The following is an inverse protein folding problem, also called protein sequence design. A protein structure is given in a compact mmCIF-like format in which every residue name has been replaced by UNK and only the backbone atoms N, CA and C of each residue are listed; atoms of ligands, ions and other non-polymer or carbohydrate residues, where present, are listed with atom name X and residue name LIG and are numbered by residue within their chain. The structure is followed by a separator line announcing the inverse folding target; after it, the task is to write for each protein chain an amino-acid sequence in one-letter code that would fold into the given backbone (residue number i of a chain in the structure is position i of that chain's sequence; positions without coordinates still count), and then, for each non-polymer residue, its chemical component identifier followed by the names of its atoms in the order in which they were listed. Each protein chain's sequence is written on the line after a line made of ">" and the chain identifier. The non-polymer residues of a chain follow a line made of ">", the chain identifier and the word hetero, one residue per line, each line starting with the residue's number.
data_IF_705885423509
#
_entry.id   IF_705885423509
#
_cell.length_a   1.000
_cell.length_b   1.000
_cell.length_c   1.000
_cell.angle_alpha   90.00
_cell.angle_beta   90.00
_cell.angle_gamma   90.00
#
_symmetry.space_group_name_H-M   'P 1'
#
loop_
_entity.id
_entity.type
_entity.pdbx_description
1 polymer ?
#
# COMPACT_ATOMS: atom_id res chain seq x y z
N UNK A 1 9.34 14.56 -23.75
CA UNK A 1 9.92 14.96 -22.72
C UNK A 1 9.64 13.83 -21.86
N UNK A 2 10.65 13.08 -21.28
CA UNK A 2 10.35 12.03 -20.48
C UNK A 2 10.13 12.39 -18.94
N UNK A 3 9.10 11.84 -18.22
CA UNK A 3 8.68 12.68 -17.17
C UNK A 3 7.75 14.01 -16.57
N UNK A 4 7.64 14.79 -18.06
CA UNK A 4 6.85 15.56 -17.63
C UNK A 4 5.58 15.53 -17.48
N UNK A 5 4.56 14.82 -17.53
CA UNK A 5 3.27 14.58 -17.58
C UNK A 5 3.21 14.16 -16.18
N UNK A 6 4.41 13.64 -15.07
CA UNK A 6 4.09 13.15 -13.80
C UNK A 6 4.33 14.17 -13.11
N UNK A 7 5.86 14.95 -13.41
CA UNK A 7 6.28 16.11 -12.56
C UNK A 7 5.24 17.16 -12.80
N UNK A 8 3.94 17.24 -13.79
CA UNK A 8 2.87 18.38 -13.55
C UNK A 8 1.81 17.76 -12.67
N UNK A 9 1.71 16.08 -12.66
CA UNK A 9 0.56 15.83 -11.70
C UNK A 9 1.13 16.03 -10.44
N UNK A 10 2.26 15.66 -9.93
CA UNK A 10 2.89 15.89 -8.51
C UNK A 10 3.32 17.46 -8.57
N UNK A 11 3.35 18.26 -8.94
CA UNK A 11 3.50 19.86 -9.02
C UNK A 11 1.88 20.13 -8.15
N UNK A 12 0.92 19.94 -9.64
CA UNK A 12 -0.87 20.20 -8.98
C UNK A 12 -1.01 19.76 -7.70
N UNK A 13 -0.06 18.34 -7.60
CA UNK A 13 -1.15 17.86 -5.91
C UNK A 13 -0.47 18.63 -5.22
N UNK A 14 1.40 18.84 -4.86
CA UNK A 14 1.81 19.98 -4.33
C UNK A 14 1.12 20.99 -3.67
N UNK A 15 0.78 21.69 -5.17
CA UNK A 15 -0.22 23.34 -5.13
C UNK A 15 -1.49 22.85 -4.24
N UNK A 16 -2.06 21.68 -4.46
CA UNK A 16 -3.58 21.77 -3.93
C UNK A 16 -3.18 20.99 -2.37
N UNK A 17 -2.43 20.38 -2.32
CA UNK A 17 -1.99 20.22 -1.01
C UNK A 17 -1.51 21.14 0.19
N UNK A 18 -1.14 22.60 -0.46
CA UNK A 18 -0.78 23.61 -0.17
C UNK A 18 -2.18 24.53 0.37
N UNK A 19 -2.76 24.83 -0.63
CA UNK A 19 -3.97 25.18 -0.32
C UNK A 19 -5.06 24.31 0.51
N UNK A 20 -4.80 22.93 0.85
CA UNK A 20 -5.47 22.43 1.84
C UNK A 20 -4.87 22.82 3.31
N UNK A 21 -3.75 23.33 2.97
CA UNK A 21 -3.01 23.65 4.50
C UNK A 21 -3.74 24.99 5.06
N UNK A 22 -3.98 25.37 4.18
CA UNK A 22 -3.83 27.16 3.96
C UNK A 22 -5.46 27.37 4.36
N UNK A 23 -5.99 26.13 4.01
CA UNK A 23 -7.88 26.58 4.64
C UNK A 23 -8.05 25.19 5.46
N UNK A 24 -7.15 24.54 5.72
CA UNK A 24 -7.79 23.51 6.77
C UNK A 24 -8.01 24.37 7.61
N UNK A 25 -9.57 23.37 8.57
CA UNK A 25 -10.68 23.36 9.48
C UNK A 25 -9.87 22.70 11.02
N UNK A 26 -8.73 22.43 10.98
CA UNK A 26 -8.23 21.71 12.32
C UNK A 26 -6.83 21.45 11.94
N UNK A 27 -6.20 21.52 13.14
CA UNK A 27 -4.94 21.53 13.09
C UNK A 27 -4.04 20.28 12.78
N UNK A 28 -4.90 19.11 13.12
CA UNK A 28 -4.47 17.96 12.69
C UNK A 28 -4.68 17.54 10.91
N UNK A 29 -5.37 18.44 10.53
CA UNK A 29 -5.56 18.03 9.27
C UNK A 29 -4.56 19.30 8.45
N UNK A 30 -4.55 19.82 8.80
CA UNK A 30 -3.12 21.06 8.56
C UNK A 30 -2.05 19.97 8.21
N UNK A 31 -1.74 19.87 9.55
CA UNK A 31 -0.72 19.31 9.44
C UNK A 31 -0.21 18.15 8.82
N UNK A 32 -1.39 17.10 8.34
CA UNK A 32 -1.09 16.18 7.38
C UNK A 32 -1.27 17.14 5.94
N UNK A 33 -1.77 18.23 5.34
CA UNK A 33 -1.15 18.68 4.47
C UNK A 33 -0.55 19.50 3.80
N UNK A 34 0.37 19.77 5.59
CA UNK A 34 1.93 20.48 5.54
C UNK A 34 2.81 19.30 4.96
N UNK A 35 2.24 17.86 5.83
CA UNK A 35 3.34 16.91 5.11
C UNK A 35 3.05 16.12 3.92
N UNK A 36 2.07 15.92 3.51
CA UNK A 36 1.82 15.62 1.70
C UNK A 36 2.08 17.08 0.91
N UNK A 37 2.14 18.49 0.97
CA UNK A 37 3.06 19.21 0.32
C UNK A 37 4.81 18.81 -0.07
N UNK A 38 4.80 18.84 1.62
CA UNK A 38 6.79 18.87 1.70
C UNK A 38 7.25 17.11 0.80
N UNK A 39 6.57 16.50 0.80
CA UNK A 39 6.51 14.86 0.13
C UNK A 39 6.18 15.15 -1.68
N UNK A 40 5.14 15.72 -1.92
CA UNK A 40 4.74 16.49 -3.11
C UNK A 40 5.80 17.75 -4.09
N UNK A 41 6.46 18.25 -2.78
CA UNK A 41 7.48 18.94 -3.62
C UNK A 41 8.31 18.81 -3.65
N UNK A 42 8.66 17.51 -2.89
CA UNK A 42 10.36 16.94 -3.07
C UNK A 42 10.66 16.28 -3.95
N UNK A 43 9.21 15.59 -4.34
CA UNK A 43 9.03 14.63 -5.47
C UNK A 43 8.75 15.64 -6.80
N UNK A 44 8.47 16.83 -6.89
CA UNK A 44 8.57 17.60 -8.29
C UNK A 44 9.87 17.76 -8.03
N UNK A 45 10.60 18.68 -7.16
CA UNK A 45 12.01 19.08 -7.24
C UNK A 45 12.65 17.95 -8.05
N UNK A 46 12.39 16.42 -7.88
CA UNK A 46 13.45 15.55 -7.79
C UNK A 46 13.06 14.58 -9.51
N UNK A 47 12.25 15.04 -9.55
CA UNK A 47 11.47 14.75 -11.02
C UNK A 47 11.97 15.50 -11.94
N UNK A 48 11.87 17.14 -11.47
CA UNK A 48 12.26 18.39 -12.68
C UNK A 48 14.04 18.03 -13.04
N UNK A 49 14.63 17.66 -11.90
CA UNK A 49 16.13 17.25 -11.91
C UNK A 49 16.73 16.32 -12.96
N UNK A 50 15.23 15.46 -13.40
CA UNK A 50 15.34 13.79 -14.68
C UNK A 50 14.65 14.38 -15.82
N UNK A 51 13.93 15.78 -15.84
CA UNK A 51 13.53 16.29 -17.21
C UNK A 51 14.70 16.67 -18.00
N UNK A 52 14.82 16.17 -19.42
CA UNK A 52 15.82 16.80 -19.96
C UNK A 52 14.81 17.59 -20.59
N UNK A 53 14.99 19.08 -20.96
CA UNK A 53 14.62 19.58 -22.02
C UNK A 53 15.23 19.76 -23.11
N UNK A 54 16.09 18.64 -23.56
CA UNK A 54 16.65 18.70 -24.95
C UNK A 54 15.60 18.39 -25.59
N UNK A 55 16.50 19.42 -27.09
CA UNK A 55 15.40 19.46 -28.27
C UNK A 55 15.32 17.95 -28.95
N UNK A 56 14.27 18.06 -29.42
CA UNK A 56 13.77 16.93 -30.41
C UNK A 56 14.44 16.16 -31.36
N UNK A 57 15.68 15.79 -31.34
CA UNK A 57 16.52 15.27 -31.56
C UNK A 57 16.35 13.22 -31.35
N UNK A 58 15.68 12.58 -32.26
CA UNK A 58 15.86 11.12 -32.41
C UNK A 58 15.57 10.50 -30.89
N UNK A 59 14.31 11.00 -30.38
CA UNK A 59 14.25 10.10 -29.38
C UNK A 59 13.30 8.55 -29.71
N UNK A 60 14.47 7.30 -29.57
CA UNK A 60 13.77 5.81 -29.62
C UNK A 60 12.74 5.86 -28.79
N UNK A 61 11.85 5.44 -29.55
CA UNK A 61 10.40 5.22 -28.57
C UNK A 61 10.50 3.83 -28.32
N UNK A 62 10.70 3.82 -26.62
CA UNK A 62 10.97 2.52 -25.90
C UNK A 62 13.12 2.59 -25.70
N UNK A 63 13.45 3.17 -24.69
CA UNK A 63 14.86 2.88 -24.77
C UNK A 63 15.02 1.63 -24.10
N UNK A 64 15.72 0.61 -25.00
CA UNK A 64 16.75 -0.25 -24.69
C UNK A 64 16.18 -1.49 -23.36
N UNK A 65 14.60 -1.54 -22.56
CA UNK A 65 15.01 -2.32 -21.59
C UNK A 65 13.45 -3.22 -21.85
N UNK A 66 12.65 -3.21 -22.60
CA UNK A 66 11.60 -3.18 -22.65
C UNK A 66 12.04 -5.29 -22.73
N UNK A 67 12.69 -5.56 -23.03
CA UNK A 67 13.18 -7.08 -22.77
C UNK A 67 13.56 -7.87 -21.00
N UNK A 68 14.04 -6.54 -20.40
CA UNK A 68 14.24 -6.57 -19.29
C UNK A 68 12.45 -6.31 -18.06
N UNK A 69 13.17 -7.44 -16.81
CA UNK A 69 12.08 -7.10 -15.90
C UNK A 69 12.24 -5.42 -15.24
N UNK A 70 11.72 -4.77 -14.71
CA UNK A 70 10.99 -3.74 -13.82
C UNK A 70 11.67 -4.20 -12.49
N UNK A 71 12.78 -4.39 -12.18
CA UNK A 71 13.32 -4.69 -10.73
C UNK A 71 13.82 -3.66 -9.92
N UNK A 72 13.50 -2.19 -10.59
CA UNK A 72 13.62 -1.44 -9.87
C UNK A 72 12.70 -0.87 -8.73
N UNK A 73 11.31 -1.18 -8.45
CA UNK A 73 9.87 -0.51 -7.40
C UNK A 73 10.41 -2.04 -6.64
N UNK A 74 10.74 -3.59 -7.13
CA UNK A 74 11.11 -4.51 -6.28
C UNK A 74 11.77 -4.35 -5.35
N UNK A 75 13.49 -4.13 -5.82
CA UNK A 75 14.70 -3.43 -4.98
C UNK A 75 14.31 -2.25 -3.65
N UNK A 76 13.68 -1.47 -4.34
CA UNK A 76 12.88 -0.25 -3.29
C UNK A 76 11.96 -0.85 -2.10
N UNK A 77 10.89 -1.79 -2.97
CA UNK A 77 10.31 -2.18 -2.06
C UNK A 77 10.52 -3.41 -1.10
N UNK A 78 11.88 -4.28 -1.59
CA UNK A 78 12.61 -4.96 -0.31
C UNK A 78 13.14 -4.43 0.82
N UNK A 79 13.88 -2.97 0.66
CA UNK A 79 14.48 -2.01 1.41
C UNK A 79 13.50 -1.92 2.03
N UNK A 80 12.56 -1.18 1.96
CA UNK A 80 11.47 -0.56 2.55
C UNK A 80 10.57 -1.57 3.00
N UNK A 81 10.29 -2.71 2.88
CA UNK A 81 10.58 -3.93 3.94
C UNK A 81 10.73 -4.10 4.65
N UNK A 82 11.85 -3.82 4.92
CA UNK A 82 13.16 -4.21 6.05
C UNK A 82 13.12 -3.15 6.91
N UNK A 83 13.36 -1.90 6.51
CA UNK A 83 13.20 -0.42 7.61
C UNK A 83 12.06 -0.75 8.33
N UNK A 84 10.70 -0.71 7.65
CA UNK A 84 9.34 -0.83 8.24
C UNK A 84 9.27 -2.28 9.08
N UNK A 85 9.63 -2.92 8.70
CA UNK A 85 9.95 -4.21 9.81
C UNK A 85 10.41 -3.71 10.88
N UNK A 86 11.79 -3.13 10.92
CA UNK A 86 13.02 -2.70 12.18
C UNK A 86 11.75 -1.74 12.89
N UNK A 87 10.73 -0.54 12.37
CA UNK A 87 10.64 0.00 12.62
C UNK A 87 9.11 -0.47 13.66
N UNK A 88 8.25 -1.26 12.93
CA UNK A 88 6.98 -1.96 13.20
C UNK A 88 7.23 -2.70 14.40
N UNK A 89 8.54 -3.52 14.50
CA UNK A 89 8.81 -4.23 15.82
C UNK A 89 9.25 -3.68 16.76
N UNK A 90 10.14 -2.49 16.45
CA UNK A 90 10.37 -1.73 17.60
C UNK A 90 9.22 -0.56 18.45
N UNK A 91 8.18 -0.27 17.72
CA UNK A 91 7.04 0.00 18.32
C UNK A 91 6.20 -0.62 19.20
N UNK A 92 6.28 -2.25 18.54
CA UNK A 92 5.85 -3.08 19.04
C UNK A 92 6.58 -3.58 20.69
N UNK A 93 7.61 -3.70 20.49
CA UNK A 93 8.56 -3.45 22.11
C UNK A 93 8.34 -2.42 22.41
N UNK A 94 8.19 -1.33 22.46
CA UNK A 94 7.76 -0.52 23.25
C UNK A 94 6.59 -0.23 24.07
N UNK A 95 5.57 -0.40 23.09
CA UNK A 95 3.83 -0.81 23.50
C UNK A 95 3.66 -1.74 24.51
N UNK A 96 4.36 -2.91 24.32
CA UNK A 96 4.69 -4.22 25.12
C UNK A 96 5.60 -3.43 26.59
N UNK A 97 6.06 -2.98 26.05
CA UNK A 97 7.08 -2.21 27.78
C UNK A 97 6.21 -1.59 28.17
N UNK A 98 5.64 -0.62 27.73
CA UNK A 98 4.47 -0.15 28.27
C UNK A 98 3.03 -0.53 29.56
N UNK A 99 3.10 -1.84 28.85
CA UNK A 99 1.98 -2.42 29.24
C UNK A 99 2.89 -3.28 31.19
N UNK A 100 4.09 -3.49 30.82
CA UNK A 100 4.86 -3.67 32.01
C UNK A 100 5.20 -2.47 33.68
N UNK A 101 5.46 -1.51 32.26
CA UNK A 101 5.96 -0.32 33.20
C UNK A 101 5.06 1.07 32.56
N UNK A 102 3.84 1.11 32.84
CA UNK A 102 3.17 2.11 32.85
C UNK A 102 4.18 3.48 32.73
N UNK A 103 4.83 3.85 33.65
CA UNK A 103 5.85 4.99 33.24
C UNK A 103 6.33 5.15 32.12
N UNK A 104 6.43 4.53 31.32
CA UNK A 104 6.88 4.53 29.93
C UNK A 104 5.91 5.10 28.91
N UNK A 105 4.97 4.94 29.21
CA UNK A 105 3.86 6.25 28.85
C UNK A 105 4.18 8.17 28.51
N UNK A 106 4.67 8.20 27.60
CA UNK A 106 4.58 9.61 27.16
C UNK A 106 3.59 10.35 26.74
N UNK A 107 3.14 11.29 27.65
CA UNK A 107 1.78 11.98 26.65
C UNK A 107 2.12 12.97 26.24
N UNK A 108 1.33 13.75 24.79
CA UNK A 108 0.74 13.39 24.42
C UNK A 108 0.46 11.97 23.27
N UNK A 109 1.91 12.35 23.03
CA UNK A 109 1.72 11.41 21.34
C UNK A 109 2.27 9.64 21.66
N UNK A 110 3.35 9.62 22.84
CA UNK A 110 3.96 8.69 22.77
C UNK A 110 3.42 7.37 23.91
N UNK A 111 2.23 7.29 23.92
CA UNK A 111 0.77 6.57 25.08
C UNK A 111 0.27 5.51 24.41
N UNK A 112 0.35 4.31 24.80
CA UNK A 112 0.00 3.08 24.32
C UNK A 112 -0.94 3.15 23.55
N UNK A 113 -1.99 4.00 23.88
CA UNK A 113 -3.44 3.79 22.81
C UNK A 113 -3.23 4.80 21.66
N UNK A 114 -2.04 5.94 20.96
CA UNK A 114 -1.53 6.06 20.07
C UNK A 114 -0.72 5.24 19.37
N UNK A 115 0.53 4.46 20.21
CA UNK A 115 1.34 3.08 19.49
C UNK A 115 0.66 1.94 19.54
N UNK A 116 -0.40 1.37 19.89
CA UNK A 116 -0.47 0.25 19.65
C UNK A 116 -1.17 -0.07 18.01
N UNK A 117 -2.29 1.32 17.37
CA UNK A 117 -2.28 1.26 16.29
C UNK A 117 -1.27 1.89 15.25
N UNK A 118 -0.29 2.35 15.80
CA UNK A 118 1.09 2.51 15.16
C UNK A 118 1.27 1.06 14.79
N UNK A 119 1.21 0.76 15.59
CA UNK A 119 2.32 -0.42 15.74
C UNK A 119 1.75 -1.85 14.97
N UNK A 120 0.32 -1.68 15.15
CA UNK A 120 -0.97 -2.86 14.33
C UNK A 120 -0.40 -2.51 12.62
N UNK A 121 -0.58 -1.13 12.42
CA UNK A 121 -0.69 -1.14 11.12
C UNK A 121 0.94 -0.88 10.69
N UNK A 122 1.96 -0.52 11.05
CA UNK A 122 3.53 -0.71 10.64
C UNK A 122 4.17 -1.95 10.56
N UNK A 123 3.46 -3.07 10.95
CA UNK A 123 3.59 -4.50 11.09
C UNK A 123 2.58 -4.98 9.94
N UNK A 124 1.69 -4.62 9.72
CA UNK A 124 0.75 -5.24 8.90
C UNK A 124 0.63 -4.63 7.23
N UNK A 125 0.89 -2.93 7.21
CA UNK A 125 0.93 -2.45 6.28
C UNK A 125 1.82 -1.77 5.81
N UNK A 126 2.82 -1.67 6.78
CA UNK A 126 3.73 -0.70 5.98
C UNK A 126 5.22 -2.38 6.18
N UNK A 127 5.16 -3.11 6.93
CA UNK A 127 5.82 -4.40 6.76
C UNK A 127 5.55 -5.40 6.02
N UNK A 128 4.20 -5.64 6.18
CA UNK A 128 3.58 -7.29 4.93
C UNK A 128 2.83 -6.53 3.87
N UNK A 129 2.87 -4.78 3.42
CA UNK A 129 2.29 -4.75 2.45
C UNK A 129 3.26 -4.05 1.51
N UNK A 130 4.55 -3.79 2.00
CA UNK A 130 5.71 -3.29 1.45
C UNK A 130 6.07 -4.56 0.66
N UNK A 131 6.28 -5.73 1.67
CA UNK A 131 6.47 -7.20 1.35
C UNK A 131 5.69 -7.90 -0.02
N UNK A 132 4.34 -7.66 -0.41
CA UNK A 132 3.17 -7.95 -0.79
C UNK A 132 3.77 -7.30 -2.04
N UNK A 133 3.60 -6.13 -2.05
CA UNK A 133 3.86 -5.50 -3.02
C UNK A 133 5.06 -5.87 -4.17
N UNK A 134 6.22 -5.88 -3.56
CA UNK A 134 7.57 -6.26 -3.79
C UNK A 134 7.72 -7.69 -4.40
N UNK A 135 7.05 -8.47 -3.67
CA UNK A 135 7.15 -9.56 -4.17
C UNK A 135 5.83 -10.22 -5.29
N UNK A 136 4.60 -9.63 -5.29
CA UNK A 136 3.99 -10.06 -6.16
C UNK A 136 4.66 -9.23 -7.42
N UNK A 137 5.26 -7.86 -7.76
CA UNK A 137 5.48 -7.36 -8.76
C UNK A 137 6.87 -8.07 -9.28
N UNK A 138 7.64 -8.99 -8.61
CA UNK A 138 8.97 -9.74 -8.43
C UNK A 138 8.18 -11.08 -9.05
N UNK A 139 7.03 -11.60 -8.66
CA UNK A 139 6.59 -12.96 -9.01
C UNK A 139 5.46 -12.63 -10.45
N UNK A 140 4.83 -11.58 -10.22
CA UNK A 140 3.95 -11.52 -11.99
C UNK A 140 5.20 -11.40 -13.21
N UNK A 141 5.84 -11.06 -12.87
CA UNK A 141 6.78 -11.02 -13.70
C UNK A 141 7.51 -12.02 -14.60
N UNK A 142 8.05 -12.76 -13.81
CA UNK A 142 8.81 -13.94 -13.81
C UNK A 142 7.93 -15.38 -14.23
N UNK A 143 6.68 -15.30 -13.75
CA UNK A 143 5.55 -16.16 -13.80
C UNK A 143 5.19 -15.93 -15.35
N UNK A 144 4.47 -14.61 -15.59
CA UNK A 144 4.35 -14.01 -17.16
C UNK A 144 5.49 -14.39 -17.88
N UNK A 145 6.29 -14.29 -17.66
CA UNK A 145 7.51 -14.06 -18.63
C UNK A 145 7.02 -12.40 -19.69
N UNK A 146 7.01 -12.06 -19.01
CA UNK A 146 6.32 -10.14 -19.26
C UNK A 146 6.93 -9.23 -18.15
N UNK A 147 7.57 -7.96 -18.57
CA UNK A 147 7.61 -6.78 -17.68
C UNK A 147 6.44 -5.89 -17.05
N UNK A 148 6.52 -5.65 -15.99
CA UNK A 148 5.12 -4.72 -15.28
C UNK A 148 4.68 -3.85 -16.26
N UNK A 149 3.38 -3.90 -16.29
CA UNK A 149 2.38 -2.98 -17.43
C UNK A 149 2.29 -1.43 -16.72
N UNK A 150 2.13 -1.12 -16.88
CA UNK A 150 1.67 0.54 -17.23
C UNK A 150 3.25 1.55 -16.87
N UNK A 151 3.95 1.16 -17.31
CA UNK A 151 5.45 1.84 -17.32
C UNK A 151 5.88 2.48 -15.46
N UNK A 152 5.56 3.94 -15.75
CA UNK A 152 6.11 4.47 -13.95
C UNK A 152 5.27 4.18 -13.18
N UNK A 153 3.60 3.53 -13.48
CA UNK A 153 2.96 3.13 -12.63
C UNK A 153 3.49 2.46 -11.68
N UNK A 154 4.22 1.51 -11.55
CA UNK A 154 4.78 0.68 -10.31
C UNK A 154 5.48 1.67 -9.38
N UNK A 155 6.11 2.64 -9.78
CA UNK A 155 6.89 3.43 -9.14
C UNK A 155 5.42 4.53 -8.56
N UNK A 156 5.06 4.62 -8.76
CA UNK A 156 3.24 5.38 -8.48
C UNK A 156 3.24 4.89 -6.83
N UNK A 157 2.69 3.40 -7.43
CA UNK A 157 2.39 2.31 -6.47
C UNK A 157 3.46 2.54 -5.28
N UNK A 158 4.91 2.47 -5.37
CA UNK A 158 5.77 2.25 -4.70
C UNK A 158 5.15 3.74 -3.75
N UNK A 159 5.43 4.77 -4.02
CA UNK A 159 6.07 5.96 -3.62
C UNK A 159 4.56 6.33 -3.07
N UNK A 160 3.39 6.15 -3.25
CA UNK A 160 2.21 6.63 -3.04
C UNK A 160 1.83 5.32 -1.70
N UNK A 161 2.22 4.39 -2.14
CA UNK A 161 1.98 3.45 -0.83
C UNK A 161 3.32 4.28 0.46
N UNK A 162 4.13 4.55 0.54
CA UNK A 162 4.88 5.30 1.22
C UNK A 162 4.60 6.58 1.57
N UNK A 163 4.17 7.49 0.95
CA UNK A 163 3.01 8.36 1.37
C UNK A 163 1.64 7.98 2.21
N UNK A 164 1.19 6.56 2.03
CA UNK A 164 -0.11 6.07 3.04
C UNK A 164 0.29 6.16 4.03
N UNK A 165 1.93 5.23 4.39
CA UNK A 165 2.43 4.73 5.53
C UNK A 165 2.68 5.82 6.22
N UNK A 166 3.43 7.00 5.98
CA UNK A 166 3.92 8.22 6.94
C UNK A 166 2.56 9.01 7.19
N UNK A 167 1.33 9.01 6.57
CA UNK A 167 0.04 9.83 7.16
C UNK A 167 -0.31 8.96 7.76
N UNK A 168 -0.76 7.55 7.80
CA UNK A 168 -0.99 7.05 8.68
C UNK A 168 -0.42 7.09 9.87
N UNK A 169 0.94 6.55 9.90
CA UNK A 169 2.15 6.71 11.18
C UNK A 169 1.67 7.88 11.77
N UNK A 170 1.94 9.27 11.45
CA UNK A 170 1.63 10.45 12.01
C UNK A 170 0.49 10.90 12.45
N UNK A 171 -0.66 9.92 11.93
CA UNK A 171 -2.31 10.42 11.95
C UNK A 171 -1.73 9.93 13.46
N UNK A 172 -1.92 8.38 13.66
CA UNK A 172 -1.80 7.81 14.98
C UNK A 172 -1.17 8.60 15.86
N UNK A 173 -0.06 9.00 15.65
CA UNK A 173 0.54 9.93 17.40
C UNK A 173 0.16 10.94 17.47
N UNK A 174 -0.51 11.59 16.48
CA UNK A 174 -1.15 12.83 16.20
C UNK A 174 -2.71 12.65 17.35
N UNK A 175 -2.86 11.27 17.14
CA UNK A 175 -4.47 10.91 17.44
C UNK A 175 -5.86 10.83 16.70
N UNK A 176 -5.45 11.21 15.36
CA UNK A 176 -6.06 11.08 14.09
C UNK A 176 -6.51 9.65 14.00
N UNK A 177 -8.10 9.24 14.29
CA UNK A 177 -8.20 7.42 14.16
C UNK A 177 -10.14 7.23 13.85
N UNK A 178 -10.67 6.89 13.12
CA UNK A 178 -11.27 6.57 12.65
C UNK A 178 -12.16 5.29 14.24
N UNK A 179 -11.40 4.84 15.45
CA UNK A 179 -11.46 3.63 16.19
C UNK A 179 -11.74 2.59 15.61
N UNK A 180 -11.39 2.14 14.56
CA UNK A 180 -11.71 0.89 13.87
C UNK A 180 -10.60 0.21 13.46
N UNK A 181 -10.70 -0.79 13.64
CA UNK A 181 -8.83 -1.81 14.05
C UNK A 181 -8.48 -2.15 12.27
N UNK A 182 -7.24 -2.21 12.63
CA UNK A 182 -6.78 -2.35 10.81
C UNK A 182 -7.61 -1.36 9.87
N UNK A 183 -8.47 0.03 10.41
CA UNK A 183 -8.99 0.54 9.41
C UNK A 183 -9.19 2.01 10.52
N UNK A 184 -7.86 2.58 10.99
CA UNK A 184 -8.05 3.94 11.37
C UNK A 184 -7.54 4.37 11.28
N UNK A 185 -7.02 4.45 9.47
CA UNK A 185 -6.40 6.01 9.15
C UNK A 185 -7.92 7.09 8.51
N UNK A 186 -8.40 7.85 8.56
CA UNK A 186 -8.75 9.26 8.31
C UNK A 186 -9.20 9.05 6.61
N UNK A 187 -10.42 9.38 6.28
CA UNK A 187 -11.10 9.50 4.90
C UNK A 187 -10.26 10.07 3.75
N UNK A 188 -9.39 11.01 3.60
CA UNK A 188 -8.73 11.62 2.95
C UNK A 188 -7.38 10.91 2.64
N UNK A 189 -6.89 9.70 3.69
CA UNK A 189 -6.11 8.78 3.88
C UNK A 189 -6.16 7.65 3.03
N UNK A 190 -8.11 7.26 3.07
CA UNK A 190 -8.36 5.59 3.05
C UNK A 190 -8.74 6.39 0.91
N UNK A 191 -9.29 7.19 0.93
CA UNK A 191 -9.12 7.86 -0.58
C UNK A 191 -7.38 7.49 -1.39
N UNK A 192 -6.38 8.32 -0.74
CA UNK A 192 -5.18 8.29 -1.42
C UNK A 192 -4.78 6.56 -1.21
N UNK A 193 -4.99 5.79 -0.40
CA UNK A 193 -4.63 4.31 -0.56
C UNK A 193 -5.55 3.59 -1.70
N UNK A 194 -6.83 4.10 -1.54
CA UNK A 194 -7.42 3.54 -2.44
C UNK A 194 -7.13 4.19 -4.30
N UNK A 195 -6.53 4.67 -4.41
CA UNK A 195 -5.86 5.56 -5.97
C UNK A 195 -4.90 4.60 -5.79
N UNK A 196 -4.04 4.69 -5.05
CA UNK A 196 -2.97 3.76 -5.14
C UNK A 196 -3.00 1.45 -5.24
N UNK A 197 -3.79 1.62 -4.61
CA UNK A 197 -4.26 0.21 -4.91
C UNK A 197 -5.10 -0.07 -6.02
N UNK A 198 -5.89 1.09 -6.67
CA UNK A 198 -6.17 0.52 -8.26
C UNK A 198 -5.17 0.66 -8.90
N UNK A 199 -3.98 1.64 -8.80
CA UNK A 199 -3.19 1.42 -10.13
C UNK A 199 -2.50 0.53 -9.79
N UNK A 200 -2.43 -0.15 -8.62
CA UNK A 200 -1.29 -1.86 -8.45
C UNK A 200 -2.27 -2.52 -8.71
N UNK A 201 -3.44 -3.00 -8.66
CA UNK A 201 -4.59 -3.84 -9.71
C UNK A 201 -4.23 -3.68 -10.61
N UNK A 202 -4.17 -2.09 -11.42
CA UNK A 202 -3.89 -2.13 -13.18
C UNK A 202 -2.34 -2.55 -13.72
N UNK A 203 -1.28 -2.65 -12.56
CA UNK A 203 -0.42 -3.19 -13.16
C UNK A 203 -0.20 -4.66 -12.78
N UNK A 204 -0.47 -4.97 -12.06
CA UNK A 204 -0.86 -6.59 -12.05
C UNK A 204 -1.21 -7.23 -12.44
N UNK A 205 -2.82 -6.97 -13.16
CA UNK A 205 -4.06 -7.26 -13.94
C UNK A 205 -3.26 -7.07 -15.39
N UNK A 206 -2.59 -6.15 -15.88
CA UNK A 206 -2.02 -5.25 -17.19
C UNK A 206 -1.03 -6.38 -17.08
N UNK A 207 -0.37 -6.72 -16.42
CA UNK A 207 1.06 -7.73 -16.58
C UNK A 207 0.58 -9.23 -16.69
N UNK A 208 -0.74 -9.50 -16.32
CA UNK A 208 -0.95 -10.94 -16.24
C UNK A 208 -1.18 -10.71 -17.89
N UNK A 209 -2.38 -10.15 -18.15
CA UNK A 209 -2.84 -9.72 -19.41
C UNK A 209 -1.91 -9.89 -20.96
N UNK A 210 -0.63 -9.37 -20.44
CA UNK A 210 0.68 -9.34 -21.36
C UNK A 210 1.67 -10.96 -21.04
N UNK A 211 1.08 -11.80 -20.54
CA UNK A 211 1.82 -13.09 -20.32
C UNK A 211 2.23 -13.64 -21.23
N UNK A 212 3.11 -14.56 -21.42
CA UNK A 212 3.80 -15.41 -22.55
C UNK A 212 3.01 -16.82 -22.32
N UNK A 213 3.22 -16.94 -20.99
CA UNK A 213 2.42 -18.37 -21.16
C UNK A 213 0.94 -18.37 -20.94
N UNK A 214 0.26 -19.37 -21.55
CA UNK A 214 -1.34 -19.59 -21.42
C UNK A 214 -1.62 -19.80 -20.32
N UNK A 215 -1.43 -20.69 -19.53
CA UNK A 215 -1.78 -20.69 -18.05
C UNK A 215 -1.40 -19.91 -16.89
N UNK A 216 -2.26 -19.41 -16.24
CA UNK A 216 -1.64 -18.20 -14.68
C UNK A 216 -0.83 -18.98 -14.20
N UNK A 217 0.21 -19.04 -13.04
CA UNK A 217 0.50 -19.53 -12.60
C UNK A 217 -0.69 -19.44 -10.99
N UNK A 218 -0.42 -20.34 -9.91
CA UNK A 218 -1.32 -20.91 -8.99
C UNK A 218 -0.80 -19.46 -8.15
N UNK A 219 0.46 -19.00 -7.96
CA UNK A 219 0.78 -17.55 -7.13
C UNK A 219 -0.07 -16.52 -7.00
N UNK A 220 -0.20 -16.40 -8.88
CA UNK A 220 -1.15 -15.05 -9.10
C UNK A 220 -2.61 -15.21 -9.26
N UNK A 221 -3.15 -16.43 -8.63
CA UNK A 221 -4.67 -16.46 -8.31
C UNK A 221 -4.39 -15.97 -7.00
N UNK A 222 -3.95 -16.58 -5.80
CA UNK A 222 -3.62 -16.26 -4.60
C UNK A 222 -3.19 -14.43 -4.30
N UNK A 223 -2.39 -14.08 -5.35
CA UNK A 223 -2.18 -12.40 -5.49
C UNK A 223 -3.50 -11.43 -5.90
N UNK A 224 -3.96 -12.13 -7.10
CA UNK A 224 -4.95 -11.34 -7.71
C UNK A 224 -6.28 -11.82 -6.72
N UNK A 225 -6.53 -12.59 -5.98
CA UNK A 225 -7.34 -12.35 -5.37
C UNK A 225 -7.07 -11.63 -3.79
N UNK A 226 -6.64 -11.51 -3.47
CA UNK A 226 -5.73 -10.68 -2.33
C UNK A 226 -5.66 -9.27 -2.81
N UNK A 227 -5.61 -9.13 -3.81
CA UNK A 227 -5.74 -7.43 -4.43
C UNK A 227 -7.18 -7.02 -4.25
N UNK A 228 -8.38 -8.04 -5.27
CA UNK A 228 -9.32 -7.23 -5.46
C UNK A 228 -10.25 -7.28 -4.28
N UNK A 229 -10.00 -8.61 -3.03
CA UNK A 229 -10.90 -8.49 -2.23
C UNK A 229 -10.35 -7.20 -1.07
N UNK A 230 -8.91 -7.33 -1.18
CA UNK A 230 -8.78 -6.04 -0.05
C UNK A 230 -9.25 -4.62 -0.72
N UNK A 231 -9.39 -4.14 -1.85
CA UNK A 231 -9.65 -3.50 -2.70
C UNK A 231 -11.58 -3.16 -2.46
N UNK A 232 -12.15 -4.05 -2.37
CA UNK A 232 -13.43 -4.29 -1.85
C UNK A 232 -13.51 -4.31 -0.29
N UNK A 233 -12.82 -4.90 0.38
CA UNK A 233 -13.20 -4.93 1.97
C UNK A 233 -12.80 -3.45 2.68
N UNK A 234 -11.69 -2.80 1.23
CA UNK A 234 -11.21 -1.23 2.07
C UNK A 234 -12.37 0.06 1.92
N UNK A 235 -13.46 -0.65 0.69
CA UNK A 235 -14.48 0.60 0.30
C UNK A 235 -15.51 0.59 0.67
N UNK A 236 -15.96 -1.36 1.19
CA UNK A 236 -17.19 -1.62 2.00
C UNK A 236 -17.04 -0.51 3.51
N UNK A 237 -15.40 -1.38 4.12
CA UNK A 237 -15.47 -0.99 5.53
C UNK A 237 -15.30 0.51 5.79
N UNK A 238 -14.43 1.24 4.82
CA UNK A 238 -14.21 2.29 5.13
C UNK A 238 -15.50 3.48 4.40
N UNK A 239 -16.42 3.24 4.18
CA UNK A 239 -17.76 3.99 3.82
C UNK A 239 -18.05 4.73 5.37
N UNK A 240 -17.36 6.44 5.22
CA UNK A 240 -17.56 7.23 6.08
C UNK A 240 -18.05 8.43 5.53
N UNK A 241 -18.53 9.30 6.17
CA UNK A 241 -19.30 10.60 5.95
C UNK A 241 -18.27 11.58 6.73
N UNK A 242 -17.59 12.90 6.14
CA UNK A 242 -16.35 13.54 6.18
C UNK A 242 -17.65 14.51 7.07
N UNK A 243 -16.95 14.79 8.45
CA UNK A 243 -17.80 16.49 9.05
C UNK A 243 -17.20 17.39 8.54
N UNK A 244 -16.38 17.49 7.39
CA UNK A 244 -15.98 18.73 6.36
C UNK A 244 -14.82 17.98 5.59
N UNK A 245 -14.60 18.65 4.46
CA UNK A 245 -13.64 18.41 3.53
C UNK A 245 -12.46 18.80 3.74
N UNK A 246 -12.19 19.90 4.80
CA UNK A 246 -10.97 20.50 5.10
C UNK A 246 -10.73 20.41 6.60
N UNK A 247 -11.66 19.25 7.20
CA UNK A 247 -11.14 18.65 8.55
C UNK A 247 -10.99 16.73 8.66
N UNK A 248 -10.11 16.20 9.80
CA UNK A 248 -9.79 14.82 9.80
C UNK A 248 -10.61 13.70 10.20
N UNK A 249 -12.10 14.68 10.92
CA UNK A 249 -13.27 13.56 11.28
C UNK A 249 -14.23 13.62 10.07
N UNK A 250 -14.64 11.75 10.59
CA UNK A 250 -15.47 11.62 9.55
C UNK A 250 -16.73 10.29 10.54
N UNK A 251 -17.82 9.93 10.29
CA UNK A 251 -18.50 8.83 10.99
C UNK A 251 -18.71 7.91 10.29
N UNK A 252 -18.66 6.63 10.56
CA UNK A 252 -19.27 5.73 9.53
C UNK A 252 -20.42 5.54 9.43
N UNK A 253 -20.89 5.37 8.08
CA UNK A 253 -22.14 5.26 7.20
C UNK A 253 -22.93 3.56 8.13
N UNK A 254 -21.95 3.43 9.10
CA UNK A 254 -22.82 1.91 9.70
C UNK A 254 -23.25 2.27 10.93
N UNK A 255 -23.72 1.86 12.22
CA UNK A 255 -23.86 1.28 13.59
C UNK A 255 -24.30 0.73 14.52
N UNK A 256 -23.93 0.51 15.37
CA UNK A 256 -24.00 -0.29 16.36
C UNK A 256 -23.63 -1.98 15.58
N UNK A 257 -24.40 -3.18 15.38
CA UNK A 257 -24.23 -4.06 15.28
C UNK A 257 -23.97 -4.68 13.73
N UNK A 258 -24.56 -3.47 12.94
CA UNK A 258 -24.01 -3.52 11.40
C UNK A 258 -22.49 -3.19 11.60
N UNK A 259 -22.15 -1.77 12.30
CA UNK A 259 -21.06 -1.69 12.53
C UNK A 259 -20.13 -2.77 12.43
N UNK A 260 -19.89 -3.34 13.84
CA UNK A 260 -19.55 -4.63 14.02
C UNK A 260 -19.38 -5.94 13.34
N UNK A 261 -19.92 -5.91 12.35
CA UNK A 261 -20.26 -7.03 11.54
C UNK A 261 -19.43 -6.64 10.45
N UNK A 262 -19.75 -5.76 9.93
CA UNK A 262 -18.57 -5.45 8.74
C UNK A 262 -17.26 -5.02 9.06
N UNK A 263 -17.37 -4.19 10.66
CA UNK A 263 -15.87 -4.24 10.76
C UNK A 263 -15.11 -5.53 10.93
N UNK A 264 -15.74 -6.56 11.48
CA UNK A 264 -15.17 -7.82 11.62
C UNK A 264 -15.07 -8.68 10.36
N UNK A 265 -16.11 -8.65 9.58
CA UNK A 265 -16.17 -9.14 7.93
C UNK A 265 -14.43 -8.03 7.17
N UNK A 266 -14.58 -7.02 7.38
CA UNK A 266 -13.31 -6.35 7.28
C UNK A 266 -11.84 -7.10 7.59
N UNK A 267 -12.05 -6.68 9.16
CA UNK A 267 -10.80 -7.54 10.12
C UNK A 267 -10.48 -8.46 9.98
N UNK A 268 -11.18 -10.07 9.60
CA UNK A 268 -10.71 -11.23 9.63
C UNK A 268 -10.55 -11.52 7.89
N UNK A 269 -11.04 -10.78 7.36
CA UNK A 269 -10.98 -10.96 5.68
C UNK A 269 -9.64 -10.23 5.48
N UNK A 270 -8.99 -8.80 6.11
CA UNK A 270 -7.66 -8.15 6.04
C UNK A 270 -6.90 -9.17 6.52
N UNK A 271 -6.92 -10.21 7.67
CA UNK A 271 -5.88 -10.93 7.79
C UNK A 271 -6.26 -12.25 7.39
N UNK A 272 -6.75 -12.61 6.01
CA UNK A 272 -7.41 -13.80 5.18
C UNK A 272 -6.79 -13.88 4.18
N UNK A 273 -6.79 -12.29 3.66
CA UNK A 273 -6.48 -11.72 2.23
C UNK A 273 -5.16 -11.71 2.14
N UNK A 274 -4.74 -10.19 2.94
CA UNK A 274 -3.49 -9.54 2.91
C UNK A 274 -2.32 -10.72 3.93
N UNK A 275 -2.59 -10.85 5.02
CA UNK A 275 -1.45 -12.04 5.72
C UNK A 275 -1.38 -13.38 5.43
N UNK A 276 -2.75 -13.99 4.91
CA UNK A 276 -2.81 -15.47 4.37
C UNK A 276 -3.07 -15.72 2.90
N UNK A 277 -4.04 -15.13 2.12
CA UNK A 277 -3.81 -15.26 0.56
C UNK A 277 -2.54 -14.70 0.19
N UNK A 278 -2.16 -13.25 0.41
CA UNK A 278 -1.39 -12.74 -0.20
C UNK A 278 0.05 -13.36 -0.31
N UNK A 279 0.18 -14.33 1.15
CA UNK A 279 1.50 -14.39 1.36
C UNK A 279 1.60 -16.22 1.24
N UNK A 280 0.22 -16.43 0.72
CA UNK A 280 0.19 -17.99 -0.07
C UNK A 280 0.96 -17.83 -1.40
N UNK A 281 0.87 -16.89 -1.88
CA UNK A 281 1.25 -16.33 -3.04
C UNK A 281 2.75 -15.87 -3.33
N UNK A 282 3.14 -15.64 -2.08
CA UNK A 282 4.92 -15.56 -1.86
C UNK A 282 5.12 -16.98 -1.86
N UNK A 283 4.59 -18.25 -0.84
CA UNK A 283 5.15 -19.14 -0.86
C UNK A 283 5.01 -20.26 -2.02
N UNK A 284 3.89 -20.18 -2.88
CA UNK A 284 3.95 -21.23 -4.42
C UNK A 284 4.55 -20.18 -4.96
N UNK A 285 5.56 -19.31 -5.22
CA UNK A 285 6.74 -18.98 -5.97
C UNK A 285 7.83 -19.75 -4.85
N UNK A 286 8.15 -19.04 -4.09
CA UNK A 286 9.52 -19.00 -3.37
C UNK A 286 10.09 -20.39 -2.59
N UNK A 287 8.99 -21.19 -2.11
CA UNK A 287 9.11 -22.54 -1.67
C UNK A 287 9.61 -23.47 -2.73
N UNK A 288 9.03 -23.49 -3.74
CA UNK A 288 9.76 -24.76 -4.94
C UNK A 288 10.86 -23.74 -5.53
N UNK A 289 11.09 -22.64 -5.82
CA UNK A 289 12.10 -21.75 -6.86
C UNK A 289 13.03 -22.21 -5.80
N UNK A 290 13.33 -22.11 -4.23
CA UNK A 290 14.46 -21.98 -3.39
C UNK A 290 14.65 -23.68 -3.38
N UNK A 291 13.63 -24.27 -2.92
CA UNK A 291 13.74 -25.86 -2.59
C UNK A 291 14.17 -26.77 -4.57
N UNK A 292 14.32 -25.91 -5.55
CA UNK A 292 14.37 -26.19 -6.69
C UNK A 292 13.82 -27.75 -6.64
N UNK A 293 12.38 -27.45 -6.67
CA UNK A 293 11.39 -29.01 -6.40
C UNK A 293 10.39 -28.06 -7.07
N UNK A 294 9.83 -28.99 -8.35
CA UNK A 294 7.93 -28.91 -8.69
C UNK A 294 6.96 -28.65 -7.21
N UNK A 295 6.20 -28.10 -7.61
CA UNK A 295 4.93 -27.84 -6.74
C UNK A 295 4.72 -29.39 -6.68
N UNK A 296 4.11 -29.64 -5.52
CA UNK A 296 3.33 -30.83 -5.21
C UNK A 296 2.39 -30.60 -5.20
N UNK A 297 1.16 -31.53 -5.86
CA UNK A 297 -0.19 -31.96 -5.68
C UNK A 297 -0.97 -30.29 -6.56
N UNK A 298 -0.95 -30.32 -8.29
CA UNK A 298 -1.70 -29.15 -8.60
C UNK A 298 -3.03 -29.11 -8.35
N UNK A 299 -3.85 -30.44 -7.75
CA UNK A 299 -5.41 -30.75 -8.07
C UNK A 299 -5.14 -30.23 -6.45
N UNK A 300 -4.51 -30.45 -5.01
CA UNK A 300 -4.76 -29.87 -4.04
C UNK A 300 -4.44 -28.37 -4.35
N UNK A 301 -3.61 -27.76 -4.94
CA UNK A 301 -3.62 -25.89 -5.36
C UNK A 301 -5.02 -25.62 -5.87
N UNK A 302 -5.36 -26.31 -6.60
CA UNK A 302 -7.36 -25.51 -7.07
C UNK A 302 -8.32 -26.24 -5.95
N UNK A 303 -7.97 -27.09 -5.22
CA UNK A 303 -9.15 -27.08 -4.19
C UNK A 303 -8.88 -26.64 -3.17
N UNK A 304 -7.67 -25.92 -2.69
CA UNK A 304 -7.08 -25.02 -1.24
C UNK A 304 -6.99 -23.91 -1.92
N UNK A 305 -7.03 -23.20 -3.23
CA UNK A 305 -7.33 -21.99 -3.50
C UNK A 305 -9.15 -21.79 -3.29
N UNK A 306 -9.26 -22.61 -3.87
CA UNK A 306 -11.32 -22.24 -4.22
C UNK A 306 -12.23 -22.23 -2.87
N UNK A 307 -11.85 -23.24 -1.91
CA UNK A 307 -12.33 -23.51 -0.69
C UNK A 307 -11.43 -22.62 0.29
N UNK A 308 -10.64 -21.99 -0.04
CA UNK A 308 -10.17 -20.96 1.00
C UNK A 308 -10.33 -19.56 0.60
N UNK A 309 -10.79 -19.10 -0.33
CA UNK A 309 -11.01 -17.95 -0.92
C UNK A 309 -12.72 -17.75 -0.82
N UNK A 310 -13.67 -18.92 -0.83
CA UNK A 310 -14.97 -18.79 -0.89
C UNK A 310 -15.61 -18.95 0.35
N UNK A 311 -14.56 -20.30 1.44
CA UNK A 311 -16.05 -21.01 2.44
C UNK A 311 -14.98 -19.95 3.35
#
# INVERSE_FOLDING_TARGET
>A
MKYLPETLIVGLGAFLALLAAAFSHDSQFQVHAWLMFAMLAVGTILLLRKVNFSRAANIPFEGDDAANYMDGPVRYGAIATVFWGIAGFLVGVIAASQLAYPQLNFEPFLNFSRLRPLHTSAVIFAFGGNALIATAFYVVQRTSRARLFGGNLAWFVFWGYQIFIVLAATGYLLGITQSREYAEPEWYVDIWLTLVWVAFLLVFLGTIFKRKEPHIYVANWFYLSFIVTIAMLHLGNNMAVPVSFLGVKSYSVFSGVQDALTQWWYGHNAVGFFLTSGFLGMMYYFVPKQADRPVYSYRLSIVHFWALIFL
#
